data_IF_918511744584
#
_entry.id   IF_918511744584
#
_cell.length_a   1.000
_cell.length_b   1.000
_cell.length_c   1.000
_cell.angle_alpha   90.00
_cell.angle_beta   90.00
_cell.angle_gamma   90.00
#
_symmetry.space_group_name_H-M   'P 1'
#
loop_
_entity.id
_entity.type
_entity.pdbx_description
1 polymer ?
#
# COMPACT_ATOMS: atom_id res chain seq x y z
N UNK A 1 11.28 25.71 16.91
CA UNK A 1 10.09 26.05 16.04
C UNK A 1 9.26 24.51 15.01
N UNK A 2 8.64 23.91 16.16
CA UNK A 2 8.23 22.86 15.11
C UNK A 2 6.86 23.23 14.55
N UNK A 3 7.02 22.61 13.41
CA UNK A 3 5.54 22.79 12.64
C UNK A 3 4.44 21.58 12.43
N UNK A 4 3.51 22.25 13.06
CA UNK A 4 2.78 21.44 13.29
C UNK A 4 1.69 20.60 12.19
N UNK A 5 1.52 19.60 11.51
CA UNK A 5 1.27 18.91 10.18
C UNK A 5 1.87 19.03 9.04
N UNK A 6 3.23 18.51 9.05
CA UNK A 6 3.36 17.35 7.38
C UNK A 6 3.10 16.00 7.77
N UNK A 7 1.94 15.68 6.58
CA UNK A 7 2.33 14.43 7.38
C UNK A 7 3.57 13.68 6.27
N UNK A 8 4.44 13.78 6.84
CA UNK A 8 6.21 13.43 6.28
C UNK A 8 6.15 11.77 6.54
N UNK A 9 5.99 10.97 5.57
CA UNK A 9 6.14 9.41 5.55
C UNK A 9 7.79 9.48 5.88
N UNK A 10 8.44 8.85 6.80
CA UNK A 10 9.89 8.43 7.23
C UNK A 10 10.59 8.26 5.69
N UNK A 11 12.03 9.21 5.28
CA UNK A 11 12.51 8.30 4.51
C UNK A 11 13.30 6.97 4.41
N UNK A 12 13.07 6.11 3.50
CA UNK A 12 13.81 4.97 3.35
C UNK A 12 14.78 4.80 2.89
N UNK A 13 16.17 4.35 3.40
CA UNK A 13 17.52 4.48 2.68
C UNK A 13 17.19 3.57 1.26
N UNK A 14 17.92 3.91 0.17
CA UNK A 14 17.81 3.13 -0.86
C UNK A 14 19.17 2.22 -0.85
N UNK A 15 18.74 1.40 0.06
CA UNK A 15 20.46 0.47 -0.14
C UNK A 15 20.39 -0.73 -1.16
N UNK A 16 19.36 -1.04 -1.94
CA UNK A 16 19.49 -1.35 -3.21
C UNK A 16 19.15 -0.89 -4.51
N UNK A 17 19.61 0.24 -3.90
CA UNK A 17 19.66 1.46 -5.75
C UNK A 17 18.58 1.36 -6.47
N UNK A 18 17.06 1.00 -5.73
CA UNK A 18 16.16 0.37 -6.34
C UNK A 18 15.48 1.80 -7.82
N UNK A 19 16.28 3.20 -7.15
CA UNK A 19 16.10 4.57 -8.00
C UNK A 19 16.81 4.65 -9.73
N UNK A 20 18.12 3.36 -9.69
CA UNK A 20 18.25 3.45 -10.66
C UNK A 20 17.18 2.46 -11.34
N UNK A 21 16.62 1.69 -11.02
CA UNK A 21 16.09 0.48 -11.51
C UNK A 21 14.88 1.01 -12.67
N UNK A 22 14.23 2.02 -11.50
CA UNK A 22 13.02 3.19 -12.51
C UNK A 22 13.21 3.48 -13.23
N UNK A 23 14.79 4.23 -13.62
CA UNK A 23 15.38 5.52 -14.50
C UNK A 23 15.93 4.82 -15.66
N UNK A 24 16.44 3.47 -15.73
CA UNK A 24 17.37 2.58 -16.79
C UNK A 24 16.44 1.60 -17.38
N UNK A 25 15.24 1.17 -16.63
CA UNK A 25 14.61 -0.06 -17.19
C UNK A 25 13.01 0.65 -17.80
N UNK A 26 12.98 -0.51 -19.03
CA UNK A 26 11.33 0.31 -19.29
C UNK A 26 10.13 -0.43 -18.76
N UNK A 27 9.35 0.21 -18.06
CA UNK A 27 8.13 -0.03 -17.18
C UNK A 27 7.04 -0.37 -18.06
N UNK A 28 6.28 -1.75 -17.55
CA UNK A 28 5.21 -1.94 -18.29
C UNK A 28 4.27 -2.45 -17.44
N UNK A 29 3.32 -1.29 -18.12
CA UNK A 29 1.74 -1.56 -17.53
C UNK A 29 0.99 -2.97 -17.85
N UNK A 30 0.91 -4.03 -16.85
CA UNK A 30 0.18 -5.47 -16.99
C UNK A 30 -1.34 -5.17 -16.46
N UNK A 31 -1.91 -5.69 -16.56
CA UNK A 31 -3.22 -6.17 -16.11
C UNK A 31 -3.25 -7.32 -15.69
N UNK A 32 -3.81 -7.68 -14.30
CA UNK A 32 -3.98 -9.08 -13.85
C UNK A 32 -5.36 -9.22 -13.11
N UNK A 33 -6.38 -10.34 -14.31
CA UNK A 33 -7.34 -10.42 -13.42
C UNK A 33 -7.98 -11.46 -12.17
N UNK A 34 -8.68 -11.19 -11.24
CA UNK A 34 -8.51 -12.22 -10.36
C UNK A 34 -10.36 -12.52 -10.00
N UNK A 35 -10.77 -13.66 -10.43
CA UNK A 35 -12.09 -14.21 -10.38
C UNK A 35 -12.32 -14.27 -8.80
N UNK A 36 -13.13 -14.33 -8.51
CA UNK A 36 -13.69 -15.23 -7.23
C UNK A 36 -12.91 -16.33 -6.74
N UNK A 37 -12.81 -17.48 -7.73
CA UNK A 37 -12.28 -18.57 -6.82
C UNK A 37 -10.64 -18.07 -6.54
N UNK A 38 -9.95 -17.19 -7.01
CA UNK A 38 -8.87 -16.98 -7.36
C UNK A 38 -8.45 -15.67 -5.89
N UNK A 39 -9.44 -15.08 -5.25
CA UNK A 39 -9.30 -13.95 -4.60
C UNK A 39 -10.04 -14.75 -2.91
N UNK A 40 -10.98 -16.05 -2.98
CA UNK A 40 -10.65 -17.03 -1.92
C UNK A 40 -9.60 -17.58 -1.84
N UNK A 41 -8.84 -17.81 -3.06
CA UNK A 41 -7.10 -18.35 -2.34
C UNK A 41 -6.70 -17.41 -1.72
N UNK A 42 -6.62 -16.33 -2.00
CA UNK A 42 -5.89 -15.32 -1.86
C UNK A 42 -5.75 -14.89 -0.33
N UNK A 43 -7.23 -14.96 -0.14
CA UNK A 43 -7.44 -14.60 1.27
C UNK A 43 -6.87 -15.95 1.97
N UNK A 44 -7.11 -17.30 1.77
CA UNK A 44 -6.64 -18.94 2.48
C UNK A 44 -5.34 -18.70 2.81
N UNK A 45 -4.23 -17.63 1.85
CA UNK A 45 -2.98 -17.57 2.06
C UNK A 45 -2.53 -16.58 3.12
N UNK A 46 -3.71 -15.23 3.27
CA UNK A 46 -3.39 -14.31 4.50
C UNK A 46 -3.20 -15.20 5.73
N UNK A 47 -4.63 -16.33 5.99
CA UNK A 47 -4.67 -16.92 7.04
C UNK A 47 -3.88 -17.99 7.42
N UNK A 48 -3.09 -18.36 6.55
CA UNK A 48 -1.97 -19.70 6.68
C UNK A 48 -1.28 -20.03 7.68
N UNK A 49 -0.75 -18.70 8.10
CA UNK A 49 -0.07 -19.04 9.15
C UNK A 49 -0.73 -18.36 10.66
N UNK A 50 -1.98 -18.17 11.04
CA UNK A 50 -2.70 -18.19 11.97
C UNK A 50 -2.91 -17.01 12.91
N UNK A 51 -1.69 -16.06 12.37
CA UNK A 51 -1.71 -14.56 13.13
C UNK A 51 -2.61 -13.86 13.33
N UNK A 52 -3.78 -13.75 11.49
CA UNK A 52 -4.94 -12.79 12.06
C UNK A 52 -6.03 -13.36 12.20
N UNK A 53 -6.78 -12.82 12.60
CA UNK A 53 -8.33 -13.26 13.05
C UNK A 53 -9.30 -12.55 12.03
N UNK A 54 -8.92 -11.48 11.14
CA UNK A 54 -9.68 -11.24 9.98
C UNK A 54 -9.02 -10.11 9.10
N UNK A 55 -9.05 -10.73 7.75
CA UNK A 55 -8.93 -10.14 6.71
C UNK A 55 -9.34 -9.42 5.43
N UNK A 56 -9.55 -8.83 5.40
CA UNK A 56 -10.30 -8.25 3.63
C UNK A 56 -9.98 -8.78 2.74
N UNK A 57 -11.29 -8.69 1.52
CA UNK A 57 -9.93 -9.01 0.01
C UNK A 57 -8.71 -8.03 -0.29
N UNK A 58 -9.17 -6.32 0.17
CA UNK A 58 -7.99 -5.69 -0.27
C UNK A 58 -7.00 -5.42 0.39
N UNK A 59 -6.94 -6.33 1.63
CA UNK A 59 -5.85 -6.53 2.76
C UNK A 59 -5.53 -7.68 1.91
N UNK A 60 -5.79 -8.73 1.97
CA UNK A 60 -4.94 -9.86 1.25
C UNK A 60 -4.25 -9.89 0.24
N UNK A 61 -5.28 -8.41 -0.67
CA UNK A 61 -4.73 -8.78 -2.25
C UNK A 61 -3.44 -7.69 -1.84
N UNK A 62 -3.48 -6.77 -1.39
CA UNK A 62 -2.47 -6.08 -1.15
C UNK A 62 -1.06 -6.22 -0.60
N UNK A 63 -1.78 -7.49 0.12
CA UNK A 63 -0.41 -8.10 1.13
C UNK A 63 0.58 -9.21 -0.13
N UNK A 64 -0.57 -9.83 -1.29
CA UNK A 64 0.27 -10.52 -2.38
C UNK A 64 1.08 -9.81 -3.36
N UNK A 65 0.82 -8.65 -3.70
CA UNK A 65 1.13 -7.77 -5.04
C UNK A 65 2.32 -7.01 -3.80
N UNK A 66 2.31 -6.62 -2.77
CA UNK A 66 3.45 -6.39 -2.31
C UNK A 66 4.53 -7.53 -2.44
N UNK A 67 4.33 -8.47 -1.80
CA UNK A 67 5.01 -9.80 -1.72
C UNK A 67 5.68 -10.13 -2.81
N UNK A 68 4.86 -10.31 -3.72
CA UNK A 68 5.27 -10.07 -5.43
C UNK A 68 6.43 -9.51 -5.94
N UNK A 69 5.90 -8.19 -5.58
CA UNK A 69 6.83 -7.27 -5.79
C UNK A 69 8.12 -6.83 -5.60
N UNK A 70 7.99 -7.08 -3.96
CA UNK A 70 9.73 -7.03 -3.07
C UNK A 70 10.17 -8.47 -4.06
N UNK A 71 9.62 -9.84 -4.03
CA UNK A 71 10.55 -10.54 -4.47
C UNK A 71 11.19 -10.55 -6.00
N UNK A 72 10.28 -9.97 -6.83
CA UNK A 72 10.55 -9.79 -8.02
C UNK A 72 11.38 -8.64 -8.16
N UNK A 73 11.55 -7.68 -7.87
CA UNK A 73 12.83 -7.21 -7.22
C UNK A 73 14.19 -7.25 -7.10
N UNK A 74 13.88 -8.25 -5.93
CA UNK A 74 15.29 -9.14 -5.28
C UNK A 74 16.43 -8.07 -4.50
N UNK A 75 14.98 -7.49 -3.49
CA UNK A 75 15.95 -6.71 -2.87
C UNK A 75 16.17 -6.91 -1.60
N UNK A 76 17.29 -6.33 -1.25
CA UNK A 76 18.39 -6.62 -0.03
C UNK A 76 17.60 -7.00 1.32
N UNK A 77 17.53 -7.75 1.57
CA UNK A 77 16.63 -8.50 3.33
C UNK A 77 16.53 -7.26 3.98
N UNK A 78 18.04 -6.50 4.35
CA UNK A 78 17.46 -5.41 4.98
C UNK A 78 16.98 -3.97 4.39
N UNK A 79 16.53 -4.10 3.49
CA UNK A 79 15.93 -3.13 2.27
C UNK A 79 14.39 -2.98 3.22
N UNK A 80 14.23 -2.10 3.95
CA UNK A 80 12.40 -1.75 4.82
C UNK A 80 11.96 -1.11 2.97
N UNK A 81 10.42 -1.41 2.83
CA UNK A 81 9.65 -0.99 2.10
C UNK A 81 8.47 -1.00 2.57
N UNK A 82 7.82 0.32 1.68
CA UNK A 82 6.15 0.78 2.35
C UNK A 82 5.39 0.44 1.44
N UNK A 83 4.40 0.34 1.43
CA UNK A 83 2.98 0.45 0.55
C UNK A 83 2.32 1.51 0.87
N UNK A 84 1.85 2.45 0.32
CA UNK A 84 0.95 3.33 0.53
C UNK A 84 -0.39 2.95 -0.11
N UNK A 85 -1.39 3.29 0.37
CA UNK A 85 -2.90 2.76 0.42
C UNK A 85 -3.54 3.69 0.31
N UNK A 86 -4.81 4.07 -1.42
CA UNK A 86 -5.53 5.18 -1.07
C UNK A 86 -7.07 4.54 -0.06
N UNK A 87 -7.17 5.40 0.72
CA UNK A 87 -8.46 4.89 1.87
C UNK A 87 -9.83 6.20 1.60
N UNK A 88 -11.01 5.69 1.35
CA UNK A 88 -11.83 6.57 1.58
C UNK A 88 -11.99 6.97 3.42
N UNK A 89 -11.44 8.71 3.29
CA UNK A 89 -11.80 8.88 5.02
C UNK A 89 -12.83 9.65 5.24
N UNK A 90 -13.59 9.44 4.32
CA UNK A 90 -15.39 10.31 4.39
C UNK A 90 -16.32 9.69 5.60
N UNK A 91 -16.19 8.88 5.97
CA UNK A 91 -16.68 7.81 6.82
C UNK A 91 -16.25 8.22 8.15
N UNK A 92 -14.83 8.76 8.32
CA UNK A 92 -13.90 8.63 9.49
C UNK A 92 -13.24 10.28 9.82
N UNK A 93 -13.65 11.07 9.00
CA UNK A 93 -13.29 12.94 9.30
C UNK A 93 -14.84 13.59 9.09
N UNK A 94 -15.74 13.18 9.78
CA UNK A 94 -17.17 14.16 9.93
C UNK A 94 -16.43 15.67 9.44
N UNK A 95 -15.71 15.79 10.26
CA UNK A 95 -15.31 17.61 10.28
C UNK A 95 -15.22 18.19 9.09
N UNK A 96 -14.87 17.56 7.43
CA UNK A 96 -14.16 18.34 6.45
C UNK A 96 -15.36 19.18 5.76
N UNK A 97 -16.68 18.78 6.17
CA UNK A 97 -17.81 19.46 5.39
C UNK A 97 -18.71 20.77 5.74
N UNK A 98 -18.29 20.75 6.99
CA UNK A 98 -18.90 22.43 8.33
C UNK A 98 -18.43 23.76 7.68
N UNK A 99 -18.13 24.22 6.26
CA UNK A 99 -17.81 25.57 6.02
C UNK A 99 -19.00 25.52 5.32
N UNK A 100 -20.29 26.25 5.70
CA UNK A 100 -21.14 26.57 5.54
C UNK A 100 -20.85 28.21 4.95
N UNK A 101 -20.38 28.96 4.05
CA UNK A 101 -21.19 30.38 3.68
C UNK A 101 -21.88 30.97 4.40
N UNK A 102 -22.09 31.59 5.90
CA UNK A 102 -22.92 32.69 5.60
C UNK A 102 -22.27 33.96 6.10
N UNK A 103 -22.18 34.22 4.66
CA UNK A 103 -22.01 36.09 4.52
C UNK A 103 -23.33 36.74 4.45
N UNK A 104 -23.98 37.43 5.41
CA UNK A 104 -24.77 38.27 5.17
C UNK A 104 -24.01 39.77 4.66
#
# INVERSE_FOLDING_TARGET
MHNPSTLKFAEIPDVSVTAALYGDQQLVCRSFCFDPDRLERVRGLAFADGTLDHCTTSEALSGLVWRARTRALGLDPEHRTKLLFAVDGRRRCPGATSATASGS
#
